data_IF_335381372769
#
_entry.id   IF_335381372769
#
_cell.length_a   1.000
_cell.length_b   1.000
_cell.length_c   1.000
_cell.angle_alpha   90.00
_cell.angle_beta   90.00
_cell.angle_gamma   90.00
#
_symmetry.space_group_name_H-M   'P 1'
#
loop_
_entity.id
_entity.type
_entity.pdbx_description
1 polymer ?
#
# COMPACT_ATOMS: atom_id res chain seq x y z
N UNK A 1 7.43 -16.52 2.10
CA UNK A 1 5.86 -16.41 3.46
C UNK A 1 5.72 -15.03 3.02
N UNK A 2 4.43 -14.99 3.90
CA UNK A 2 3.55 -13.64 3.43
C UNK A 2 4.39 -12.70 4.25
N UNK A 3 5.30 -12.58 5.18
CA UNK A 3 5.46 -11.01 6.14
C UNK A 3 6.89 -11.14 4.99
N UNK A 4 7.61 -11.77 4.44
CA UNK A 4 8.35 -11.56 3.99
C UNK A 4 8.28 -10.15 2.64
N UNK A 5 7.04 -11.15 1.92
CA UNK A 5 6.67 -10.36 0.92
C UNK A 5 5.73 -8.99 1.35
N UNK A 6 5.19 -9.02 2.61
CA UNK A 6 4.35 -7.28 2.86
C UNK A 6 5.88 -6.47 3.40
N UNK A 7 6.95 -7.01 3.56
CA UNK A 7 8.42 -6.42 4.02
C UNK A 7 8.42 -5.79 2.67
N UNK A 8 9.02 -6.19 1.17
CA UNK A 8 9.12 -5.58 0.50
C UNK A 8 8.19 -4.68 -0.18
N UNK A 9 7.11 -4.83 0.48
CA UNK A 9 5.90 -3.68 0.05
C UNK A 9 6.43 -2.18 1.06
N UNK A 10 6.83 -2.98 2.13
CA UNK A 10 7.19 -1.38 3.06
C UNK A 10 8.72 -1.36 2.82
N UNK A 11 9.52 -1.66 1.85
CA UNK A 11 10.85 -1.39 1.79
C UNK A 11 10.46 -0.17 0.39
N UNK A 12 9.51 -0.96 -0.31
CA UNK A 12 9.36 0.12 -1.84
C UNK A 12 9.20 1.10 -1.29
N UNK A 13 8.12 1.05 -0.45
CA UNK A 13 7.28 2.43 0.19
C UNK A 13 8.31 3.54 0.80
N UNK A 14 9.04 2.65 1.71
CA UNK A 14 9.96 3.89 2.26
C UNK A 14 11.09 4.35 1.37
N UNK A 15 11.51 3.50 0.26
CA UNK A 15 12.10 4.27 -0.89
C UNK A 15 12.17 5.08 -1.26
N UNK A 16 11.13 5.58 -1.32
CA UNK A 16 10.26 6.28 -2.33
C UNK A 16 10.98 7.88 -1.90
N UNK A 17 10.67 8.17 -0.78
CA UNK A 17 11.31 9.94 -0.06
C UNK A 17 12.11 9.56 1.42
N UNK A 18 12.81 10.17 1.41
CA UNK A 18 13.14 10.44 3.55
C UNK A 18 12.43 11.34 3.89
N UNK A 19 12.04 12.47 2.82
CA UNK A 19 10.77 13.42 3.35
C UNK A 19 9.76 12.94 3.54
N UNK A 20 9.00 11.67 3.21
CA UNK A 20 7.96 11.31 3.78
C UNK A 20 8.20 10.12 4.59
N UNK A 21 7.20 10.05 5.79
CA UNK A 21 6.65 8.70 6.74
C UNK A 21 6.36 8.32 6.58
N UNK A 22 6.40 6.72 6.87
CA UNK A 22 5.71 5.62 6.08
C UNK A 22 5.83 4.58 7.43
N UNK A 23 4.21 4.43 7.68
CA UNK A 23 3.81 3.87 8.80
C UNK A 23 2.90 2.49 8.29
N UNK A 24 2.99 1.42 9.02
CA UNK A 24 1.87 0.31 9.17
C UNK A 24 1.33 0.24 10.25
N UNK A 25 -0.48 0.48 9.67
CA UNK A 25 -1.31 0.48 10.39
C UNK A 25 -1.97 1.99 11.16
N UNK A 26 -0.42 2.77 11.48
CA UNK A 26 -1.23 3.75 12.52
C UNK A 26 -1.04 5.26 11.99
N UNK A 27 -2.22 5.86 12.47
CA UNK A 27 -1.86 7.30 11.79
C UNK A 27 -1.32 8.40 12.71
N UNK A 28 -1.39 8.03 13.68
CA UNK A 28 -1.40 8.99 15.04
C UNK A 28 -0.29 9.63 14.94
N UNK A 29 -0.68 11.38 15.03
CA UNK A 29 0.44 12.39 15.37
C UNK A 29 1.58 12.08 14.02
N UNK A 30 1.16 11.45 13.17
CA UNK A 30 1.60 11.88 11.94
C UNK A 30 1.98 13.13 10.95
N UNK A 31 2.97 14.05 10.41
CA UNK A 31 2.90 14.81 10.21
C UNK A 31 3.30 14.72 8.56
N UNK A 32 1.84 15.44 7.48
CA UNK A 32 2.22 15.21 6.39
C UNK A 32 3.28 16.18 5.89
N UNK A 33 4.17 15.18 4.32
CA UNK A 33 3.94 14.22 3.79
C UNK A 33 3.67 12.70 4.79
N UNK A 34 2.93 11.86 4.41
CA UNK A 34 3.16 10.52 5.12
C UNK A 34 2.30 9.51 4.46
N UNK A 35 2.61 8.39 4.43
CA UNK A 35 1.93 7.57 3.55
C UNK A 35 1.79 6.12 5.08
N UNK A 36 0.49 5.49 5.19
CA UNK A 36 0.25 4.84 5.85
C UNK A 36 -0.63 4.02 4.76
N UNK A 37 0.39 1.99 5.48
CA UNK A 37 -0.27 1.03 4.68
C UNK A 37 -0.70 0.05 5.44
N UNK A 38 -1.79 -1.28 5.08
CA UNK A 38 -1.93 -2.22 5.60
C UNK A 38 -2.56 -3.17 5.07
N UNK A 39 -1.72 -4.13 5.30
CA UNK A 39 -2.93 -5.88 4.62
C UNK A 39 -4.31 -5.56 5.17
N UNK A 40 -5.28 -6.07 4.58
CA UNK A 40 -6.70 -5.93 5.36
C UNK A 40 -7.37 -7.14 5.22
N UNK A 41 -6.62 -8.27 4.44
CA UNK A 41 -7.64 -9.81 4.60
C UNK A 41 -6.88 -10.86 3.39
N UNK A 42 -7.70 -11.87 3.40
CA UNK A 42 -7.25 -12.96 2.34
C UNK A 42 -8.54 -12.71 1.37
N UNK A 43 -7.96 -12.80 -0.05
CA UNK A 43 -9.13 -13.07 -1.21
C UNK A 43 -8.23 -13.54 -2.34
N UNK A 44 -9.29 -14.45 -2.93
CA UNK A 44 -8.92 -15.34 -4.25
C UNK A 44 -7.84 -16.09 -4.13
N UNK A 45 -7.50 -16.71 -2.91
CA UNK A 45 -6.44 -17.87 -3.23
C UNK A 45 -6.84 -19.27 -3.50
N UNK A 46 -6.27 -20.09 -4.02
CA UNK A 46 -6.19 -21.33 -4.63
C UNK A 46 -5.81 -22.50 -3.89
N UNK A 47 -6.99 -23.35 -3.87
CA UNK A 47 -6.59 -24.34 -2.79
C UNK A 47 -6.54 -25.73 -3.99
N UNK A 48 -5.86 -26.70 -3.48
CA UNK A 48 -5.81 -28.07 -4.32
C UNK A 48 -5.37 -29.35 -3.44
N UNK A 49 -5.79 -30.38 -2.80
CA UNK A 49 -6.04 -31.59 -2.57
C UNK A 49 -6.01 -30.75 -0.39
N UNK A 50 -7.04 -30.41 -0.57
CA UNK A 50 -6.94 -29.12 0.89
C UNK A 50 -6.14 -28.73 1.38
N UNK A 51 -5.34 -28.38 0.67
CA UNK A 51 -3.87 -27.16 0.83
C UNK A 51 -3.87 -26.56 -0.07
N UNK A 52 -3.90 -24.59 0.59
CA UNK A 52 -3.86 -23.71 0.29
C UNK A 52 -2.20 -23.48 -0.60
N UNK A 53 -2.02 -23.26 -2.29
CA UNK A 53 -1.41 -23.54 -3.04
C UNK A 53 -0.71 -21.72 -3.39
N UNK A 54 -1.92 -21.37 -3.42
CA UNK A 54 -1.61 -20.24 -3.44
C UNK A 54 -2.72 -19.10 -2.86
N UNK A 55 -2.00 -17.84 -2.26
CA UNK A 55 -2.91 -17.20 -1.24
C UNK A 55 -2.81 -15.65 -2.17
N UNK A 56 -3.95 -15.18 -2.23
CA UNK A 56 -4.27 -13.86 -2.31
C UNK A 56 -4.36 -12.78 -1.39
N UNK A 57 -3.29 -11.95 -0.94
CA UNK A 57 -4.30 -11.05 0.22
C UNK A 57 -4.26 -9.43 -0.52
N UNK A 58 -5.33 -8.83 -0.21
CA UNK A 58 -5.42 -7.42 -0.35
C UNK A 58 -5.31 -6.38 0.86
N UNK A 59 -4.82 -5.37 0.90
CA UNK A 59 -5.02 -3.90 1.14
C UNK A 59 -4.78 -3.09 0.74
N UNK A 60 -4.33 -1.55 1.52
CA UNK A 60 -4.16 -0.73 1.06
C UNK A 60 -2.84 0.45 1.41
N UNK A 61 -2.63 1.65 0.48
CA UNK A 61 -1.90 2.55 0.58
C UNK A 61 -2.55 3.89 0.20
N UNK A 62 -2.24 4.55 1.51
CA UNK A 62 -2.84 5.91 1.99
C UNK A 62 -1.58 6.84 1.87
N UNK A 63 -1.90 8.04 1.44
CA UNK A 63 -0.66 9.21 0.82
C UNK A 63 -1.90 10.09 1.46
N UNK A 64 -1.10 10.92 2.22
CA UNK A 64 -1.68 12.57 3.17
C UNK A 64 -0.42 13.45 2.37
N UNK A 65 -1.33 13.86 2.01
CA UNK A 65 -0.04 15.53 1.44
C UNK A 65 -1.19 16.89 1.61
N UNK A 66 -0.32 18.44 1.88
CA UNK A 66 -1.13 19.42 1.54
C UNK A 66 -0.72 19.76 0.31
N UNK A 67 0.13 19.12 -0.44
CA UNK A 67 0.75 19.69 -1.77
C UNK A 67 -0.22 18.73 -3.24
N UNK A 68 -1.02 19.88 -3.98
CA UNK A 68 -1.84 19.64 -4.74
C UNK A 68 -0.90 19.20 -6.28
N UNK A 69 -1.01 18.10 -6.39
CA UNK A 69 -0.15 17.50 -7.91
C UNK A 69 1.58 17.01 -7.49
N UNK A 70 1.23 16.54 -6.09
CA UNK A 70 2.26 15.92 -5.26
C UNK A 70 3.27 15.16 -5.95
N UNK A 71 4.68 15.34 -6.55
CA UNK A 71 4.92 14.18 -6.93
C UNK A 71 5.32 12.53 -6.47
N UNK A 72 4.98 12.08 -5.30
CA UNK A 72 4.98 11.36 -4.44
C UNK A 72 3.97 10.55 -4.91
N UNK A 73 2.71 11.17 -5.65
CA UNK A 73 1.75 10.50 -6.44
C UNK A 73 2.42 9.55 -6.97
N UNK A 74 2.84 9.65 -8.45
CA UNK A 74 3.36 9.08 -9.03
C UNK A 74 4.57 8.20 -8.57
N UNK A 75 5.39 8.79 -7.75
CA UNK A 75 6.60 7.47 -7.11
C UNK A 75 5.68 6.49 -6.85
N UNK A 76 4.67 6.62 -6.06
CA UNK A 76 3.50 5.72 -5.22
C UNK A 76 2.84 4.48 -6.18
N UNK A 77 2.66 4.93 -7.59
CA UNK A 77 2.43 4.29 -8.27
C UNK A 77 3.43 3.46 -9.43
N UNK A 78 4.34 4.37 -9.51
CA UNK A 78 5.76 3.47 -10.13
C UNK A 78 6.08 2.42 -9.02
N UNK A 79 6.12 2.78 -7.85
CA UNK A 79 6.48 1.73 -6.88
C UNK A 79 5.69 0.65 -6.77
N UNK A 80 4.67 0.46 -6.77
CA UNK A 80 3.58 -0.50 -6.45
C UNK A 80 3.81 -1.13 -8.21
N UNK A 81 3.96 -0.86 -9.12
CA UNK A 81 3.63 -0.97 -10.04
C UNK A 81 4.95 -2.08 -10.85
N UNK A 82 6.22 -1.61 -10.07
CA UNK A 82 7.41 -2.37 -10.23
C UNK A 82 7.56 -3.76 -9.16
N UNK A 83 6.61 -3.86 -8.60
CA UNK A 83 6.71 -4.50 -7.86
C UNK A 83 5.82 -6.31 -8.31
N UNK A 84 6.74 -7.28 -7.82
CA UNK A 84 6.37 -8.89 -8.74
C UNK A 84 5.28 -9.20 -7.78
N UNK A 85 4.55 -9.91 -7.87
CA UNK A 85 3.25 -10.61 -7.48
C UNK A 85 2.34 -9.31 -6.90
N UNK A 86 2.68 -8.32 -7.27
CA UNK A 86 1.49 -7.56 -6.96
C UNK A 86 1.15 -6.48 -7.80
N UNK A 87 -0.52 -6.54 -7.68
CA UNK A 87 -1.24 -5.28 -8.70
C UNK A 87 -1.86 -4.51 -7.72
N UNK A 88 -2.31 -3.51 -8.86
CA UNK A 88 -3.07 -2.36 -7.59
C UNK A 88 -4.14 -1.76 -8.62
N UNK A 89 -4.72 -0.85 -7.99
CA UNK A 89 -6.16 0.04 -8.34
C UNK A 89 -6.19 1.40 -7.43
N UNK A 90 -5.78 2.25 -8.48
CA UNK A 90 -5.90 3.99 -7.42
C UNK A 90 -7.51 3.62 -7.23
N UNK A 91 -8.02 4.14 -6.11
CA UNK A 91 -9.37 4.07 -5.91
C UNK A 91 -10.31 5.05 -5.87
N UNK A 92 -9.47 6.21 -5.16
CA UNK A 92 -9.92 7.61 -4.81
C UNK A 92 -9.06 8.78 -4.03
N UNK A 93 -9.45 10.06 -4.76
CA UNK A 93 -9.16 11.22 -3.90
C UNK A 93 -9.86 11.82 -3.28
N UNK A 94 -9.81 12.37 -2.02
CA UNK A 94 -10.17 12.85 -1.09
C UNK A 94 -10.03 14.05 -0.31
N UNK A 95 -10.35 14.97 -0.30
CA UNK A 95 -9.78 16.62 0.64
C UNK A 95 -10.61 16.40 2.25
N UNK A 96 -9.51 16.14 2.82
CA UNK A 96 -9.81 16.66 4.36
C UNK A 96 -10.48 17.80 4.64
N UNK A 97 -11.76 18.15 5.19
CA UNK A 97 -11.84 19.49 5.36
C UNK A 97 -11.41 20.00 7.11
N UNK A 98 -11.00 19.36 7.89
CA UNK A 98 -10.62 19.67 8.59
C UNK A 98 -9.24 19.75 8.64
N UNK A 99 -8.02 18.77 8.42
CA UNK A 99 -6.91 18.82 8.35
C UNK A 99 -6.39 20.22 7.14
N UNK A 100 -7.38 19.90 6.21
CA UNK A 100 -6.69 20.46 4.87
C UNK A 100 -5.96 19.50 4.05
N UNK A 101 -5.78 18.13 4.53
CA UNK A 101 -5.27 17.27 3.54
C UNK A 101 -6.27 16.58 2.82
N UNK A 102 -5.17 16.44 1.70
CA UNK A 102 -5.68 15.52 0.68
C UNK A 102 -5.11 13.63 0.83
N UNK A 103 -6.05 13.40 0.38
CA UNK A 103 -5.69 11.95 0.84
C UNK A 103 -6.25 11.24 -0.71
N UNK A 104 -4.85 10.12 -1.01
CA UNK A 104 -4.78 9.65 -1.94
C UNK A 104 -4.95 8.14 -1.74
N UNK A 105 -6.12 7.22 -2.39
CA UNK A 105 -6.21 5.61 -1.84
C UNK A 105 -5.47 4.39 -2.86
N UNK A 106 -5.07 3.69 -3.01
CA UNK A 106 -4.78 2.52 -3.81
C UNK A 106 -5.18 1.20 -3.22
N UNK A 107 -5.91 0.49 -3.67
CA UNK A 107 -6.08 -1.03 -3.04
C UNK A 107 -4.97 -1.68 -3.82
N UNK A 108 -4.11 -2.44 -3.10
CA UNK A 108 -3.05 -3.56 -3.51
C UNK A 108 -3.73 -5.06 -3.70
N UNK A 109 -3.00 -5.69 -4.27
CA UNK A 109 -3.32 -7.33 -3.96
C UNK A 109 -2.00 -8.07 -4.55
N UNK A 110 -1.58 -9.06 -3.38
CA UNK A 110 -0.38 -9.76 -3.31
C UNK A 110 -0.98 -11.34 -3.99
N UNK A 111 -0.52 -11.78 -5.02
CA UNK A 111 -0.82 -13.40 -5.27
C UNK A 111 0.69 -14.14 -5.24
N UNK A 112 0.79 -14.78 -4.48
CA UNK A 112 2.17 -16.02 -3.69
C UNK A 112 2.09 -17.13 -3.77
N UNK A 113 2.74 -18.14 -4.07
CA UNK A 113 2.48 -19.49 -3.95
C UNK A 113 3.31 -19.88 -2.47
N UNK A 114 3.61 -21.07 -1.87
CA UNK A 114 4.32 -21.40 -0.96
C UNK A 114 3.62 -20.74 0.51
N UNK A 115 2.07 -20.47 0.59
CA UNK A 115 1.78 -19.86 1.85
C UNK A 115 1.96 -20.58 3.04
#
# INVERSE_FOLDING_TARGET
MLATKLKILRDALVGISDKVTVSHYWRANLKAPFIIWQEDGEDNSLTANNRKVEQGIYGVVDFYTKKEYDPVFDAIQKALNDLEDFTFRYEATEREDETGLIHHSWEWRLLYGEP
#
